data_IF_231073550485
#
_entry.id   IF_231073550485
#
_cell.length_a   1.000
_cell.length_b   1.000
_cell.length_c   1.000
_cell.angle_alpha   90.00
_cell.angle_beta   90.00
_cell.angle_gamma   90.00
#
_symmetry.space_group_name_H-M   'P 1'
#
loop_
_entity.id
_entity.type
_entity.pdbx_description
1 polymer ?
#
# COMPACT_ATOMS: atom_id res chain seq x y z
N UNK A 1 -15.61 11.15 -10.40
CA UNK A 1 -14.70 10.94 -9.68
C UNK A 1 -14.36 12.39 -9.00
N UNK A 2 -14.21 12.61 -7.14
CA UNK A 2 -13.61 13.72 -6.59
C UNK A 2 -12.37 13.95 -7.02
N UNK A 3 -11.74 15.29 -7.37
CA UNK A 3 -10.03 15.22 -7.31
C UNK A 3 -9.18 13.97 -6.57
N UNK A 4 -9.50 13.49 -4.97
CA UNK A 4 -8.90 12.86 -4.41
C UNK A 4 -8.68 11.39 -5.15
N UNK A 5 -9.65 11.25 -5.43
CA UNK A 5 -10.07 9.77 -5.96
C UNK A 5 -9.28 9.93 -8.03
N UNK A 6 -9.31 10.98 -8.34
CA UNK A 6 -8.41 11.53 -10.03
C UNK A 6 -6.72 11.00 -9.59
N UNK A 7 -6.79 11.83 -8.84
CA UNK A 7 -5.14 11.37 -8.28
C UNK A 7 -4.62 10.46 -7.32
N UNK A 8 -5.95 9.57 -6.87
CA UNK A 8 -5.15 8.27 -6.25
C UNK A 8 -5.03 7.65 -7.45
N UNK A 9 -6.34 7.54 -8.61
CA UNK A 9 -6.48 6.55 -9.95
C UNK A 9 -5.10 6.83 -10.72
N UNK A 10 -4.53 8.01 -10.51
CA UNK A 10 -3.15 8.53 -12.17
C UNK A 10 -2.27 7.95 -10.68
N UNK A 11 -1.92 7.85 -9.84
CA UNK A 11 -0.81 7.60 -8.96
C UNK A 11 -0.90 6.14 -9.20
N UNK A 12 -1.93 5.88 -8.85
CA UNK A 12 -2.08 3.60 -8.82
C UNK A 12 -1.71 3.49 -10.38
N UNK A 13 -1.98 4.04 -11.69
CA UNK A 13 -1.22 4.03 -12.84
C UNK A 13 0.25 3.74 -12.89
N UNK A 14 0.64 4.94 -12.47
CA UNK A 14 2.10 5.13 -12.55
C UNK A 14 3.41 3.88 -11.75
N UNK A 15 2.13 3.68 -10.30
CA UNK A 15 2.55 2.56 -9.72
C UNK A 15 2.80 1.69 -10.32
N UNK A 16 1.71 0.71 -11.28
CA UNK A 16 1.76 -0.47 -12.14
C UNK A 16 2.50 -0.51 -13.21
N UNK A 17 2.38 0.67 -13.80
CA UNK A 17 3.55 0.86 -14.73
C UNK A 17 4.71 0.88 -14.62
N UNK A 18 5.53 1.38 -13.47
CA UNK A 18 6.87 0.78 -12.82
C UNK A 18 7.22 -0.31 -12.88
N UNK A 19 6.22 -0.75 -12.08
CA UNK A 19 6.42 -2.36 -10.95
C UNK A 19 6.44 -3.18 -12.32
N UNK A 20 5.83 -3.27 -13.59
CA UNK A 20 5.79 -4.21 -14.40
C UNK A 20 7.16 -4.39 -15.28
N UNK A 21 8.09 -3.96 -14.81
CA UNK A 21 9.35 -3.13 -15.69
C UNK A 21 10.59 -3.18 -14.81
N UNK A 22 10.61 -3.80 -13.18
CA UNK A 22 11.66 -3.34 -12.37
C UNK A 22 12.22 -5.26 -12.21
N UNK A 23 13.77 -5.45 -12.15
CA UNK A 23 13.81 -6.30 -11.14
C UNK A 23 13.74 -6.28 -9.43
N UNK A 24 12.86 -6.82 -8.74
CA UNK A 24 12.74 -6.57 -7.50
C UNK A 24 13.64 -6.82 -6.44
N UNK A 25 14.76 -7.96 -7.31
CA UNK A 25 16.45 -8.14 -6.24
C UNK A 25 17.23 -6.76 -6.53
N UNK A 26 16.80 -5.70 -7.13
CA UNK A 26 17.86 -4.58 -7.87
C UNK A 26 18.01 -4.46 -5.87
N UNK A 27 19.20 -3.68 -6.04
CA UNK A 27 19.66 -2.92 -4.83
C UNK A 27 19.75 -1.29 -5.04
N UNK A 28 19.08 -0.58 -4.19
CA UNK A 28 18.93 1.19 -4.61
C UNK A 28 19.80 1.46 -3.15
N UNK A 29 21.03 1.98 -3.38
CA UNK A 29 21.73 3.32 -2.33
C UNK A 29 20.60 4.05 -2.11
N UNK A 30 20.83 4.02 -0.76
CA UNK A 30 20.10 5.33 0.24
C UNK A 30 20.65 5.75 1.65
N UNK A 31 20.92 6.81 1.26
CA UNK A 31 21.10 7.37 2.53
C UNK A 31 20.24 7.46 3.42
N UNK A 32 19.88 6.56 4.67
CA UNK A 32 19.30 7.04 5.90
C UNK A 32 19.62 7.81 7.01
N UNK A 33 18.62 9.35 7.33
CA UNK A 33 18.78 9.99 8.19
C UNK A 33 19.76 9.79 9.50
N UNK A 34 19.15 8.01 9.82
CA UNK A 34 19.67 7.32 11.40
C UNK A 34 20.56 6.86 11.30
N UNK A 35 21.14 6.48 9.64
CA UNK A 35 21.30 4.80 9.42
C UNK A 35 22.42 4.72 8.59
N UNK A 36 22.94 6.03 7.63
CA UNK A 36 23.77 6.52 7.09
C UNK A 36 23.28 5.32 5.33
N UNK A 37 24.99 5.50 5.04
CA UNK A 37 23.96 4.56 3.59
C UNK A 37 23.95 3.31 3.74
N UNK A 38 23.01 2.43 3.00
CA UNK A 38 22.44 1.15 2.49
C UNK A 38 21.61 1.00 1.47
N UNK A 39 22.36 -0.44 1.43
CA UNK A 39 21.91 -0.98 0.34
C UNK A 39 20.04 -1.73 0.59
N UNK A 40 19.63 -1.56 0.11
CA UNK A 40 17.82 -1.77 -0.10
C UNK A 40 17.74 -2.25 -0.96
N UNK A 41 17.01 -3.99 -0.91
CA UNK A 41 16.34 -4.60 -2.35
C UNK A 41 15.02 -3.36 -2.43
N UNK A 42 14.77 -3.16 -4.09
CA UNK A 42 13.54 -3.26 -4.14
C UNK A 42 12.23 -3.45 -3.50
N UNK A 43 12.13 -4.79 -3.55
CA UNK A 43 11.18 -5.38 -2.47
C UNK A 43 10.94 -4.99 -1.26
N UNK A 44 12.33 -4.94 -0.89
CA UNK A 44 12.06 -3.97 0.59
C UNK A 44 11.37 -3.29 0.69
N UNK A 45 11.48 -2.08 -0.16
CA UNK A 45 11.02 -0.72 -0.22
C UNK A 45 9.20 -0.92 -0.45
N UNK A 46 9.08 -1.80 -1.39
CA UNK A 46 7.54 -2.13 -1.62
C UNK A 46 6.90 -2.58 -0.40
N UNK A 47 7.57 -3.37 0.42
CA UNK A 47 6.93 -3.84 1.42
C UNK A 47 6.90 -2.84 2.66
N UNK A 48 7.61 -1.93 2.60
CA UNK A 48 7.70 -0.96 3.49
C UNK A 48 6.47 0.28 2.91
N UNK A 49 5.96 0.58 1.74
CA UNK A 49 5.06 1.17 1.16
C UNK A 49 3.80 0.37 1.89
N UNK A 50 4.12 -0.65 1.05
CA UNK A 50 2.33 -1.71 1.37
C UNK A 50 2.07 -1.60 2.79
N UNK A 51 3.37 -1.76 3.89
CA UNK A 51 2.72 -1.92 5.62
C UNK A 51 2.76 -0.75 5.92
N UNK A 52 2.97 0.45 5.39
CA UNK A 52 2.44 2.21 5.98
C UNK A 52 1.89 2.19 4.94
N UNK A 53 0.93 1.96 4.19
CA UNK A 53 -0.46 1.92 3.79
C UNK A 53 -1.87 1.04 4.23
N UNK A 54 -1.33 -0.17 5.04
CA UNK A 54 -1.89 -0.67 6.11
C UNK A 54 -2.35 0.16 7.00
N UNK A 55 -1.21 0.39 7.61
CA UNK A 55 -1.32 1.36 8.95
C UNK A 55 -2.25 1.80 9.02
N UNK A 56 -1.84 3.37 7.96
CA UNK A 56 -2.83 4.36 7.53
C UNK A 56 -4.44 3.85 7.52
N UNK A 57 -4.52 2.97 6.91
CA UNK A 57 -5.71 2.27 6.63
C UNK A 57 -6.52 1.89 7.86
N UNK A 58 -5.83 1.62 8.47
CA UNK A 58 -6.19 1.07 10.34
C UNK A 58 -6.40 2.31 11.20
N UNK A 59 -5.76 3.34 10.95
CA UNK A 59 -6.13 4.74 11.66
C UNK A 59 -7.13 4.83 11.32
N UNK A 60 -7.92 4.83 9.52
CA UNK A 60 -8.54 5.98 9.02
C UNK A 60 -10.42 4.46 9.73
N UNK A 61 -10.13 3.06 9.58
CA UNK A 61 -11.01 2.40 10.01
C UNK A 61 -11.10 2.70 11.49
N UNK A 62 -10.66 3.22 12.67
CA UNK A 62 -10.67 3.30 13.97
C UNK A 62 -11.33 4.80 14.19
N UNK A 63 -11.06 5.56 13.16
CA UNK A 63 -11.95 7.21 13.61
C UNK A 63 -13.30 6.39 12.81
N UNK A 64 -13.32 6.12 11.70
CA UNK A 64 -15.28 5.82 11.31
C UNK A 64 -15.63 4.91 12.61
N UNK A 65 -14.75 4.19 13.37
CA UNK A 65 -15.66 3.42 14.37
C UNK A 65 -15.76 4.12 15.54
N UNK A 66 -15.16 5.47 15.99
CA UNK A 66 -15.02 6.39 16.97
C UNK A 66 -16.25 7.13 16.48
N UNK A 67 -16.77 7.34 15.51
CA UNK A 67 -18.23 7.95 14.70
C UNK A 67 -19.27 7.04 14.79
N UNK A 68 -18.84 6.28 15.00
CA UNK A 68 -20.54 5.41 15.02
C UNK A 68 -20.61 4.38 13.70
N UNK A 69 -19.49 4.90 12.62
CA UNK A 69 -19.16 4.50 11.72
C UNK A 69 -18.82 3.27 11.07
N UNK A 70 -19.07 1.65 10.60
CA UNK A 70 -18.64 0.88 9.80
C UNK A 70 -17.12 1.43 9.46
N UNK A 71 -16.12 0.96 9.90
CA UNK A 71 -14.93 0.79 9.42
C UNK A 71 -14.63 -0.44 8.48
N UNK A 72 -13.75 -0.22 7.46
CA UNK A 72 -13.48 -1.58 6.46
C UNK A 72 -12.65 -2.48 6.86
N UNK A 73 -13.37 -3.78 6.67
CA UNK A 73 -12.70 -4.48 7.02
C UNK A 73 -10.74 -4.85 6.95
N UNK A 74 -9.67 -4.96 7.06
CA UNK A 74 -8.03 -5.10 6.91
C UNK A 74 -7.75 -6.51 6.94
N UNK A 75 -8.52 -7.39 7.49
CA UNK A 75 -7.93 -9.01 7.56
C UNK A 75 -7.47 -9.13 6.31
N UNK A 76 -6.51 -10.00 6.21
CA UNK A 76 -6.06 -10.02 4.71
C UNK A 76 -6.78 -11.67 4.03
N UNK A 77 -7.28 -12.29 5.28
CA UNK A 77 -8.12 -13.45 5.11
C UNK A 77 -9.51 -13.27 4.50
N UNK A 78 -10.09 -12.23 4.69
CA UNK A 78 -11.57 -11.43 4.47
C UNK A 78 -11.04 -11.06 3.03
N UNK A 79 -10.02 -10.07 2.81
CA UNK A 79 -9.76 -9.96 1.06
C UNK A 79 -9.68 -11.38 0.73
N UNK A 80 -9.62 -12.31 1.00
CA UNK A 80 -8.69 -13.63 -0.03
C UNK A 80 -10.66 -14.27 -0.13
N UNK A 81 -11.56 -14.15 0.91
CA UNK A 81 -12.63 -14.53 0.17
C UNK A 81 -13.44 -13.87 0.22
N UNK A 82 -13.24 -12.50 -0.04
CA UNK A 82 -14.15 -11.47 -1.19
C UNK A 82 -13.59 -11.82 -2.54
N UNK A 83 -12.51 -12.21 -2.89
CA UNK A 83 -11.86 -12.35 -4.09
C UNK A 83 -12.82 -13.38 -4.57
N UNK A 84 -12.15 -14.56 -3.77
CA UNK A 84 -13.07 -15.81 -3.93
C UNK A 84 -14.67 -15.78 -4.64
N UNK A 85 -15.82 -15.27 -3.60
CA UNK A 85 -16.85 -14.52 -3.64
C UNK A 85 -17.27 -13.82 -5.22
N UNK A 86 -16.56 -12.90 -5.10
CA UNK A 86 -16.39 -11.96 -6.70
C UNK A 86 -15.88 -12.81 -7.86
N UNK A 87 -15.79 -13.70 -8.13
CA UNK A 87 -15.14 -14.76 -9.06
C UNK A 87 -15.89 -15.80 -9.50
N UNK A 88 -17.22 -15.86 -8.34
CA UNK A 88 -18.63 -16.60 -8.28
C UNK A 88 -19.53 -15.97 -9.00
#
# INVERSE_FOLDING_TARGET
MNTLELLYDELSREYYSFLKQQDFEQTIDLELPQYGRNEVALSDIIYQVVNHGTYHRGNVTAMLRQQGEKGAPTDYVIFLSRLENNLQ
#
